data_IF_130085249391
#
_entry.id   IF_130085249391
#
_cell.length_a   1.000
_cell.length_b   1.000
_cell.length_c   1.000
_cell.angle_alpha   90.00
_cell.angle_beta   90.00
_cell.angle_gamma   90.00
#
_symmetry.space_group_name_H-M   'P 1'
#
loop_
_entity.id
_entity.type
_entity.pdbx_description
1 polymer ?
#
# COMPACT_ATOMS: atom_id res chain seq x y z
N UNK A 1 -16.93 -28.57 21.94
CA UNK A 1 -17.86 -27.74 20.22
C UNK A 1 -16.76 -26.70 19.71
N UNK A 2 -15.66 -26.65 19.31
CA UNK A 2 -14.56 -26.27 19.04
C UNK A 2 -15.34 -24.92 17.69
N UNK A 3 -15.85 -23.95 17.94
CA UNK A 3 -15.76 -23.35 16.58
C UNK A 3 -15.07 -22.54 16.32
N UNK A 4 -14.53 -22.83 15.13
CA UNK A 4 -13.65 -21.59 14.09
C UNK A 4 -13.50 -20.27 14.62
N UNK A 5 -12.55 -20.00 15.21
CA UNK A 5 -12.86 -18.22 15.23
C UNK A 5 -12.34 -18.22 13.41
N UNK A 6 -13.18 -17.61 12.77
CA UNK A 6 -13.14 -16.22 11.99
C UNK A 6 -11.53 -16.19 12.16
N UNK A 7 -10.72 -16.31 10.89
CA UNK A 7 -9.20 -16.32 10.56
C UNK A 7 -9.65 -14.69 10.68
N UNK A 8 -8.24 -14.36 11.29
CA UNK A 8 -8.32 -12.85 11.47
C UNK A 8 -8.62 -12.02 9.64
N UNK A 9 -8.81 -10.84 9.88
CA UNK A 9 -8.93 -10.37 8.48
C UNK A 9 -7.73 -9.87 8.00
N UNK A 10 -6.84 -9.55 8.63
CA UNK A 10 -5.19 -9.39 8.44
C UNK A 10 -3.97 -9.80 9.08
N UNK A 11 -2.90 -9.94 8.56
CA UNK A 11 -1.82 -11.02 9.42
C UNK A 11 -0.65 -9.87 9.51
N UNK A 12 -0.14 -9.95 10.71
CA UNK A 12 0.84 -9.18 11.03
C UNK A 12 2.23 -9.70 10.94
N UNK A 13 2.78 -9.52 9.91
CA UNK A 13 4.15 -10.26 9.88
C UNK A 13 5.15 -9.57 10.87
N UNK A 14 5.62 -8.19 11.03
CA UNK A 14 6.27 -7.85 12.02
C UNK A 14 5.54 -6.37 12.70
N UNK A 15 6.07 -6.31 13.77
CA UNK A 15 5.48 -5.29 14.76
C UNK A 15 4.66 -5.77 15.93
N UNK A 16 3.83 -5.02 16.59
CA UNK A 16 3.40 -5.18 17.38
C UNK A 16 1.49 -3.60 17.63
N UNK A 17 1.37 -3.30 16.70
CA UNK A 17 -0.40 -2.48 16.11
C UNK A 17 -0.89 -2.34 17.27
N UNK A 18 -0.82 -1.01 17.99
CA UNK A 18 -2.24 -0.87 19.46
C UNK A 18 -3.23 -1.02 18.50
N UNK A 19 -4.37 -1.66 19.12
CA UNK A 19 -5.65 -1.73 18.89
C UNK A 19 -6.84 -0.76 17.92
N UNK A 20 -6.15 0.44 18.46
CA UNK A 20 -6.57 1.84 18.12
C UNK A 20 -5.68 1.96 16.37
N UNK A 21 -5.07 1.44 16.42
CA UNK A 21 -4.10 1.29 14.33
C UNK A 21 -4.80 0.56 13.94
N UNK A 22 -5.15 -0.86 14.29
CA UNK A 22 -5.64 -1.82 13.82
C UNK A 22 -7.07 -1.15 13.21
N UNK A 23 -7.89 -1.07 14.66
CA UNK A 23 -9.61 -0.45 13.73
C UNK A 23 -9.41 0.60 12.69
N UNK A 24 -8.07 1.73 12.85
CA UNK A 24 -8.19 2.69 12.07
C UNK A 24 -8.06 2.43 10.43
N UNK A 25 -6.64 1.34 10.38
CA UNK A 25 -6.88 0.43 9.55
C UNK A 25 -8.16 -0.26 8.78
N UNK A 26 -8.77 -1.04 9.76
CA UNK A 26 -10.02 -1.72 9.33
C UNK A 26 -10.79 -1.01 8.92
N UNK A 27 -10.83 0.28 9.21
CA UNK A 27 -12.08 1.21 9.12
C UNK A 27 -11.68 1.58 7.71
N UNK A 28 -10.45 2.30 7.67
CA UNK A 28 -10.27 2.88 6.22
C UNK A 28 -10.35 1.51 4.73
N UNK A 29 -10.12 0.02 4.69
CA UNK A 29 -10.55 -1.05 3.83
C UNK A 29 -11.88 -0.74 3.90
N UNK A 30 -12.68 -0.86 4.76
CA UNK A 30 -13.87 -0.87 5.12
C UNK A 30 -14.77 0.43 4.12
N UNK A 31 -14.40 1.73 4.39
CA UNK A 31 -14.61 2.71 3.40
C UNK A 31 -14.19 2.47 2.25
N UNK A 32 -13.05 1.75 1.72
CA UNK A 32 -12.78 2.05 0.43
C UNK A 32 -13.44 0.67 -0.46
N UNK A 33 -14.08 -0.30 0.47
CA UNK A 33 -14.77 -1.08 -0.31
C UNK A 33 -16.43 -1.09 -0.25
N UNK A 34 -16.25 -0.43 0.56
CA UNK A 34 -18.26 -0.01 0.63
C UNK A 34 -18.23 1.60 0.27
N UNK A 35 -17.22 1.91 -0.08
CA UNK A 35 -17.63 3.50 -0.36
C UNK A 35 -18.19 3.31 -1.59
N UNK A 36 -19.22 4.92 -2.18
CA UNK A 36 -19.05 5.00 -3.72
C UNK A 36 -17.76 4.49 -4.55
N UNK A 37 -17.88 3.63 -5.41
CA UNK A 37 -17.09 3.96 -6.74
C UNK A 37 -16.74 5.49 -7.35
N UNK A 38 -15.57 6.11 -6.53
CA UNK A 38 -15.43 7.52 -7.21
C UNK A 38 -14.36 7.09 -8.04
N UNK A 39 -15.26 6.93 -9.23
CA UNK A 39 -14.32 7.13 -10.65
C UNK A 39 -13.58 8.08 -10.73
N UNK A 40 -11.99 7.46 -10.94
CA UNK A 40 -11.12 9.01 -10.12
C UNK A 40 -11.34 9.85 -11.06
N UNK A 41 -11.13 10.79 -10.95
CA UNK A 41 -11.63 11.79 -11.58
C UNK A 41 -10.36 12.05 -12.47
N UNK A 42 -11.18 12.25 -14.04
CA UNK A 42 -10.09 12.24 -15.16
C UNK A 42 -8.94 12.95 -14.95
N UNK A 43 -8.55 13.69 -13.86
CA UNK A 43 -7.59 14.62 -13.82
C UNK A 43 -6.55 13.50 -12.82
N UNK A 44 -7.04 12.83 -12.34
CA UNK A 44 -6.24 11.23 -11.40
C UNK A 44 -6.25 10.60 -12.27
N UNK A 45 -7.41 10.10 -13.51
CA UNK A 45 -6.75 9.58 -14.80
C UNK A 45 -5.25 9.03 -15.54
N UNK A 46 -5.09 10.61 -15.50
CA UNK A 46 -4.35 11.10 -16.09
C UNK A 46 -3.09 11.34 -15.86
N UNK A 47 -2.77 11.19 -14.27
CA UNK A 47 -2.03 11.04 -13.33
C UNK A 47 -2.05 9.92 -13.09
N UNK A 48 -1.88 8.52 -13.56
CA UNK A 48 -2.01 7.26 -13.17
C UNK A 48 -0.96 7.14 -12.29
N UNK A 49 -1.14 6.81 -11.31
CA UNK A 49 0.31 6.38 -10.22
C UNK A 49 0.83 5.45 -10.70
N UNK A 50 1.72 5.49 -11.73
CA UNK A 50 2.10 4.20 -12.47
C UNK A 50 3.08 4.39 -10.97
N UNK A 51 2.93 3.03 -10.18
CA UNK A 51 4.49 2.74 -9.62
C UNK A 51 5.22 2.32 -10.14
N UNK A 52 6.15 3.47 -10.10
CA UNK A 52 7.70 3.91 -10.37
C UNK A 52 8.46 2.72 -9.92
N UNK A 53 7.87 1.43 -9.89
CA UNK A 53 8.52 0.13 -9.53
C UNK A 53 9.81 -0.04 -10.81
N UNK A 54 10.69 0.67 -10.75
CA UNK A 54 12.13 0.36 -11.06
C UNK A 54 12.62 -0.81 -11.25
N UNK A 55 12.52 -1.55 -12.48
CA UNK A 55 13.05 -2.71 -12.60
C UNK A 55 14.76 -2.97 -12.12
N UNK A 56 15.38 -2.94 -10.96
CA UNK A 56 16.56 -2.89 -10.56
C UNK A 56 17.90 -3.42 -11.40
N UNK A 57 17.49 -4.69 -12.46
CA UNK A 57 18.14 -5.14 -13.30
C UNK A 57 18.38 -4.87 -14.31
N UNK A 58 17.89 -3.86 -15.00
CA UNK A 58 17.57 -3.47 -16.07
C UNK A 58 18.12 -1.79 -15.64
N UNK A 59 17.92 -1.08 -14.76
CA UNK A 59 18.75 0.00 -15.06
C UNK A 59 20.67 -0.71 -14.49
N UNK A 60 21.75 0.39 -15.17
CA UNK A 60 22.78 0.36 -14.62
C UNK A 60 22.95 0.52 -13.79
N UNK A 61 23.50 -0.37 -12.24
CA UNK A 61 23.30 -0.22 -10.92
C UNK A 61 24.30 1.33 -10.26
N UNK A 62 24.30 1.68 -9.32
CA UNK A 62 25.13 2.59 -8.51
C UNK A 62 26.20 3.53 -9.62
N UNK A 63 25.30 4.82 -10.06
CA UNK A 63 26.36 5.61 -10.72
C UNK A 63 27.46 6.57 -9.80
N UNK A 64 27.61 6.09 -8.53
CA UNK A 64 28.62 6.34 -7.81
C UNK A 64 28.47 7.06 -6.76
N UNK A 65 29.13 7.03 -5.34
CA UNK A 65 28.51 7.37 -3.53
C UNK A 65 27.67 8.49 -3.62
N UNK A 66 27.23 9.41 -4.64
CA UNK A 66 27.13 10.55 -4.63
C UNK A 66 25.34 10.78 -5.31
N UNK A 67 24.83 9.52 -5.65
CA UNK A 67 23.93 9.22 -6.69
C UNK A 67 22.79 9.02 -5.58
N UNK A 68 22.54 8.91 -4.77
CA UNK A 68 21.16 8.68 -3.89
C UNK A 68 20.17 9.51 -3.71
N UNK A 69 20.55 10.68 -5.06
CA UNK A 69 19.39 12.00 -4.57
C UNK A 69 19.00 12.37 -6.64
N UNK A 70 18.98 11.14 -7.49
CA UNK A 70 18.57 11.31 -8.77
C UNK A 70 17.26 10.69 -9.28
N UNK A 71 16.07 11.14 -8.30
CA UNK A 71 15.09 10.49 -8.76
C UNK A 71 14.26 12.04 -9.16
N UNK A 72 14.56 12.19 -10.25
CA UNK A 72 13.52 13.90 -11.06
C UNK A 72 12.60 12.42 -12.22
#
# INVERSE_FOLDING_TARGET
MTQPYPAPLVRIEKGNPAPEELAALTAVLLARVLGPDVEPDDQARGRRAVAHWRRPERVTGFDGPRTWRSAA
#
